data_IF_138023102730
#
_entry.id   IF_138023102730
#
_cell.length_a   1.000
_cell.length_b   1.000
_cell.length_c   1.000
_cell.angle_alpha   90.00
_cell.angle_beta   90.00
_cell.angle_gamma   90.00
#
_symmetry.space_group_name_H-M   'P 1'
#
loop_
_entity.id
_entity.type
_entity.pdbx_description
1 polymer ?
#
# COMPACT_ATOMS: atom_id res chain seq x y z
N UNK A 1 5.33 -15.36 23.89
CA UNK A 1 6.15 -14.37 24.31
C UNK A 1 5.48 -13.41 24.76
N UNK A 2 5.22 -12.68 26.02
CA UNK A 2 4.40 -11.72 26.82
C UNK A 2 4.72 -10.20 26.22
N UNK A 3 4.41 -9.63 25.59
CA UNK A 3 4.73 -8.07 24.49
C UNK A 3 5.23 -7.63 25.36
N UNK A 4 5.32 -7.31 26.40
CA UNK A 4 6.19 -6.41 27.47
C UNK A 4 7.21 -6.35 27.35
N UNK A 5 8.21 -6.82 26.42
CA UNK A 5 9.39 -6.66 26.43
C UNK A 5 10.03 -6.40 24.99
N UNK A 6 9.45 -6.53 23.94
CA UNK A 6 10.04 -6.30 22.61
C UNK A 6 10.65 -4.31 22.97
N UNK A 7 9.84 -3.83 23.10
CA UNK A 7 10.46 -2.46 23.20
C UNK A 7 11.61 -2.31 24.32
N UNK A 8 11.31 -2.73 25.30
CA UNK A 8 12.19 -3.20 26.50
C UNK A 8 13.62 -3.06 26.00
N UNK A 9 13.58 -4.52 25.15
CA UNK A 9 14.83 -5.68 24.15
C UNK A 9 15.08 -4.54 23.31
N UNK A 10 14.87 -3.69 22.73
CA UNK A 10 15.12 -2.70 21.65
C UNK A 10 15.63 -1.62 22.30
N UNK A 11 15.27 -0.98 23.28
CA UNK A 11 16.15 -0.04 23.96
C UNK A 11 16.91 -0.40 24.87
N UNK A 12 16.80 -1.73 25.81
CA UNK A 12 18.64 -1.91 26.37
C UNK A 12 19.35 -2.98 25.22
N UNK A 13 19.00 -2.77 23.94
CA UNK A 13 20.09 -3.33 23.29
C UNK A 13 21.15 -1.99 21.97
N UNK A 14 20.22 -1.18 22.17
CA UNK A 14 20.83 -0.50 20.86
C UNK A 14 20.40 1.05 21.32
N UNK A 15 19.80 1.44 22.22
CA UNK A 15 19.57 2.70 23.45
C UNK A 15 18.48 3.58 22.50
N UNK A 16 17.39 4.07 23.70
CA UNK A 16 16.14 4.36 23.62
C UNK A 16 16.21 5.27 22.64
N UNK A 17 16.92 6.40 22.11
CA UNK A 17 16.93 7.19 21.03
C UNK A 17 17.43 6.40 19.46
N UNK A 18 18.13 5.72 19.50
CA UNK A 18 18.00 4.63 18.25
C UNK A 18 16.66 3.69 18.00
N UNK A 19 16.71 3.51 18.99
CA UNK A 19 15.05 2.49 19.10
C UNK A 19 13.84 3.81 18.76
N UNK A 20 14.01 4.59 19.04
CA UNK A 20 12.66 5.81 18.35
C UNK A 20 13.15 6.61 16.53
N UNK A 21 14.34 6.01 16.49
CA UNK A 21 14.70 7.06 15.31
C UNK A 21 14.07 5.39 14.20
N UNK A 22 14.76 4.13 14.82
CA UNK A 22 13.87 3.01 13.92
C UNK A 22 12.30 3.09 13.88
N UNK A 23 12.15 3.26 14.82
CA UNK A 23 10.30 3.40 14.87
C UNK A 23 9.53 4.09 13.67
N UNK A 24 10.59 6.07 14.05
CA UNK A 24 9.99 6.32 12.87
C UNK A 24 10.08 6.64 11.67
N UNK A 25 11.49 5.41 11.45
CA UNK A 25 11.27 5.19 9.99
C UNK A 25 10.95 4.42 9.56
N UNK A 26 10.67 3.09 10.62
CA UNK A 26 9.41 2.01 10.08
C UNK A 26 8.33 2.77 9.83
N UNK A 27 7.52 4.07 10.81
CA UNK A 27 6.31 4.46 10.51
C UNK A 27 6.34 5.13 9.47
N UNK A 28 7.38 6.03 8.83
CA UNK A 28 7.59 6.64 7.48
C UNK A 28 7.28 5.98 6.18
N UNK A 29 8.24 4.22 6.64
CA UNK A 29 7.70 2.99 5.41
C UNK A 29 6.58 3.48 5.29
N UNK A 30 5.90 2.96 6.77
CA UNK A 30 4.24 2.46 6.42
C UNK A 30 3.27 3.07 5.57
N UNK A 31 3.35 4.50 6.32
CA UNK A 31 2.59 5.60 5.79
C UNK A 31 3.02 5.71 4.22
N UNK A 32 4.49 5.45 3.63
CA UNK A 32 4.51 5.27 1.72
C UNK A 32 3.50 4.59 1.48
N UNK A 33 3.93 3.80 1.61
CA UNK A 33 3.49 1.95 1.49
C UNK A 33 1.87 2.12 1.45
N UNK A 34 0.68 2.29 2.28
CA UNK A 34 -0.28 2.78 2.98
C UNK A 34 -0.73 3.56 2.18
N UNK A 35 0.04 5.27 1.66
CA UNK A 35 -0.83 5.72 0.74
C UNK A 35 -0.69 4.75 -0.88
N UNK A 36 0.41 4.38 -1.25
CA UNK A 36 0.50 3.89 -2.52
C UNK A 36 -0.45 2.83 -2.79
N UNK A 37 -0.92 2.23 -1.58
CA UNK A 37 -2.02 1.04 -2.25
C UNK A 37 -3.35 2.02 -1.91
N UNK A 38 -3.45 3.13 -0.99
CA UNK A 38 -5.11 3.53 -1.49
C UNK A 38 -4.95 4.51 -2.64
N UNK A 39 -3.67 4.85 -3.25
CA UNK A 39 -3.93 5.89 -4.64
C UNK A 39 -4.66 5.20 -5.67
N UNK A 40 -4.09 3.36 -6.07
CA UNK A 40 -4.17 2.68 -6.61
C UNK A 40 -5.68 1.90 -6.22
N UNK A 41 -5.61 1.53 -5.11
CA UNK A 41 -7.43 1.94 -5.32
C UNK A 41 -8.40 2.99 -5.38
N UNK A 42 -7.58 3.76 -5.45
CA UNK A 42 -8.92 5.26 -6.16
C UNK A 42 -8.67 5.47 -6.94
N UNK A 43 -7.32 4.89 -8.13
CA UNK A 43 -7.65 4.34 -9.72
C UNK A 43 -8.59 3.73 -10.19
N UNK A 44 -8.66 2.58 -9.68
CA UNK A 44 -9.35 1.63 -9.41
C UNK A 44 -11.22 1.88 -9.63
N UNK A 45 -11.00 2.40 -8.73
CA UNK A 45 -12.83 2.57 -8.24
C UNK A 45 -13.04 3.72 -9.62
N UNK A 46 -11.85 4.81 -9.81
CA UNK A 46 -12.47 5.84 -11.12
C UNK A 46 -12.03 5.32 -12.03
N UNK A 47 -11.87 4.33 -12.44
CA UNK A 47 -12.09 4.00 -13.95
C UNK A 47 -12.51 3.12 -14.05
N UNK A 48 -13.19 2.58 -12.75
CA UNK A 48 -14.71 1.11 -12.52
C UNK A 48 -16.09 2.59 -12.72
N UNK A 49 -15.81 3.39 -12.31
CA UNK A 49 -16.94 4.32 -12.39
C UNK A 49 -16.93 5.20 -13.64
N UNK A 50 -15.89 5.53 -14.26
CA UNK A 50 -15.56 6.05 -15.74
C UNK A 50 -15.80 5.43 -16.94
N UNK A 51 -15.90 4.47 -16.70
CA UNK A 51 -16.11 2.84 -18.04
C UNK A 51 -17.37 2.31 -17.88
N UNK A 52 -17.94 2.54 -16.47
CA UNK A 52 -18.66 1.71 -16.20
C UNK A 52 -19.00 0.23 -16.09
N UNK A 53 -17.50 -0.59 -15.39
CA UNK A 53 -17.35 -2.00 -15.67
C UNK A 53 -17.83 -2.34 -14.31
N UNK A 54 -18.29 -3.68 -14.17
CA UNK A 54 -19.01 -4.27 -13.51
C UNK A 54 -17.06 -4.84 -12.35
N UNK A 55 -17.10 -5.77 -11.67
CA UNK A 55 -15.88 -5.93 -11.30
C UNK A 55 -15.28 -7.16 -11.89
N UNK A 56 -15.92 -7.94 -12.05
CA UNK A 56 -15.02 -9.15 -13.63
C UNK A 56 -14.63 -8.63 -14.37
N UNK A 57 -15.46 -7.36 -15.20
CA UNK A 57 -14.32 -6.72 -16.29
C UNK A 57 -13.44 -5.98 -15.89
N UNK A 58 -13.40 -5.45 -14.87
CA UNK A 58 -12.59 -4.52 -14.14
C UNK A 58 -11.05 -5.57 -14.14
N UNK A 59 -11.28 -6.73 -13.50
CA UNK A 59 -10.87 -8.01 -13.07
C UNK A 59 -9.86 -8.42 -14.29
N UNK A 60 -10.48 -8.67 -15.19
CA UNK A 60 -9.66 -9.37 -16.33
C UNK A 60 -9.10 -8.28 -16.99
N UNK A 61 -9.26 -6.91 -17.31
CA UNK A 61 -9.08 -5.73 -17.71
C UNK A 61 -7.33 -5.83 -16.97
N UNK A 62 -7.23 -5.89 -15.69
CA UNK A 62 -5.99 -5.71 -15.21
C UNK A 62 -5.42 -7.03 -14.73
N UNK A 63 -5.75 -8.36 -15.63
CA UNK A 63 -5.51 -9.36 -15.67
C UNK A 63 -5.14 -10.07 -14.36
N UNK A 64 -6.29 -10.08 -13.27
CA UNK A 64 -6.07 -10.59 -11.96
C UNK A 64 -7.40 -11.19 -11.76
N UNK A 65 -7.68 -12.17 -10.59
CA UNK A 65 -8.94 -12.36 -10.41
C UNK A 65 -10.02 -11.56 -9.57
N UNK A 66 -10.94 -11.51 -9.35
CA UNK A 66 -11.98 -10.89 -9.34
C UNK A 66 -12.37 -10.64 -7.88
N UNK A 67 -12.03 -11.90 -7.03
CA UNK A 67 -11.71 -12.14 -5.62
C UNK A 67 -10.61 -11.67 -5.07
N UNK A 68 -9.51 -11.36 -5.86
CA UNK A 68 -8.26 -10.42 -5.65
C UNK A 68 -8.71 -8.96 -5.59
N UNK A 69 -9.37 -9.06 -6.49
CA UNK A 69 -9.42 -7.28 -6.20
C UNK A 69 -10.91 -7.24 -5.30
N UNK A 70 -11.96 -7.62 -4.64
CA UNK A 70 -12.26 -7.61 -4.01
C UNK A 70 -11.86 -7.58 -2.39
N UNK A 71 -10.81 -8.31 -2.30
CA UNK A 71 -10.11 -8.23 -1.11
C UNK A 71 -9.11 -7.27 -0.87
N UNK A 72 -8.48 -6.50 -1.97
CA UNK A 72 -8.11 -5.19 -1.98
C UNK A 72 -8.91 -4.42 -2.08
N UNK A 73 -9.63 -4.21 -2.64
CA UNK A 73 -10.88 -2.70 -2.10
C UNK A 73 -11.32 -3.41 -0.67
N UNK A 74 -11.67 -4.16 -0.23
CA UNK A 74 -11.69 -4.75 1.35
C UNK A 74 -10.96 -3.86 2.25
N UNK A 75 -9.41 -3.90 1.57
CA UNK A 75 -8.55 -3.82 2.81
C UNK A 75 -7.76 -4.87 3.25
N UNK A 76 -8.24 -6.64 2.73
CA UNK A 76 -7.82 -7.17 3.59
C UNK A 76 -6.21 -7.79 2.85
N UNK A 77 -6.29 -8.09 1.68
CA UNK A 77 -4.63 -7.83 0.95
C UNK A 77 -3.97 -6.45 0.35
N UNK A 78 -3.04 -6.65 0.45
CA UNK A 78 -1.88 -5.49 -0.24
C UNK A 78 -1.60 -5.82 -1.21
N UNK A 79 -1.16 -5.07 -2.11
CA UNK A 79 -0.62 -5.20 -3.90
C UNK A 79 1.06 -5.23 -3.27
N UNK A 80 1.66 -6.16 -4.28
CA UNK A 80 3.38 -5.65 -4.15
C UNK A 80 3.47 -4.84 -5.48
N UNK A 81 4.51 -4.22 -4.98
CA UNK A 81 5.13 -3.11 -5.95
C UNK A 81 5.01 -3.91 -7.44
N UNK A 82 5.15 -5.19 -7.32
CA UNK A 82 5.06 -5.16 -9.19
C UNK A 82 3.93 -5.44 -9.47
N UNK A 83 2.83 -5.85 -8.47
CA UNK A 83 1.42 -6.04 -9.13
C UNK A 83 0.95 -4.40 -9.27
N UNK A 84 1.47 -3.83 -8.62
CA UNK A 84 1.14 -2.19 -8.73
C UNK A 84 1.86 -1.37 -10.09
N UNK A 85 2.77 -2.21 -10.29
CA UNK A 85 3.59 -1.81 -11.62
C UNK A 85 2.57 -2.16 -13.21
N UNK A 86 1.88 -3.44 -12.52
CA UNK A 86 1.56 -4.17 -13.63
C UNK A 86 -0.12 -3.62 -14.00
N UNK A 87 -1.00 -2.48 -12.84
CA UNK A 87 -1.99 -2.61 -13.02
C UNK A 87 -1.83 -1.36 -13.83
N UNK A 88 -0.82 -0.13 -13.11
CA UNK A 88 -1.02 0.78 -14.14
C UNK A 88 -0.28 0.90 -15.66
N UNK A 89 -0.03 -0.44 -15.88
CA UNK A 89 0.88 -0.55 -17.48
C UNK A 89 -0.83 -1.01 -17.94
N UNK A 90 -1.59 -2.09 -17.48
CA UNK A 90 -2.62 -2.67 -17.89
C UNK A 90 -3.78 -1.55 -18.32
N UNK A 91 -3.90 -0.34 -17.36
CA UNK A 91 -4.31 0.96 -17.36
C UNK A 91 -3.87 2.06 -18.23
N UNK A 92 -2.83 1.60 -18.87
CA UNK A 92 -1.71 3.06 -19.51
C UNK A 92 -1.95 4.05 -18.86
N UNK A 93 -1.30 4.07 -17.53
CA UNK A 93 -1.30 4.92 -16.49
C UNK A 93 0.33 5.32 -16.05
N UNK A 94 0.55 6.25 -16.66
CA UNK A 94 2.27 7.00 -16.19
C UNK A 94 1.98 7.26 -15.14
N UNK A 95 2.66 6.64 -13.87
CA UNK A 95 3.08 7.09 -12.29
C UNK A 95 3.46 8.28 -12.48
N UNK A 96 3.31 8.80 -11.19
CA UNK A 96 4.32 10.16 -11.21
C UNK A 96 4.17 10.16 -9.64
N UNK A 97 5.57 10.45 -8.73
CA UNK A 97 5.86 10.69 -7.22
C UNK A 97 5.60 11.84 -7.14
N UNK A 98 4.85 12.68 -6.05
CA UNK A 98 5.46 14.09 -5.29
C UNK A 98 5.17 13.96 -3.88
N UNK A 99 6.49 14.20 -3.54
CA UNK A 99 6.86 14.37 -1.88
C UNK A 99 6.59 15.80 -1.13
N UNK A 100 5.54 15.38 -0.50
CA UNK A 100 5.59 16.90 0.65
C UNK A 100 6.51 16.62 1.52
N UNK A 101 7.73 17.68 1.56
CA UNK A 101 8.34 18.11 2.99
C UNK A 101 7.17 18.47 4.06
N UNK A 102 7.18 17.69 5.19
CA UNK A 102 6.79 17.77 6.17
C UNK A 102 7.65 18.89 6.71
N UNK A 103 7.16 20.17 7.63
CA UNK A 103 8.10 21.28 8.29
C UNK A 103 8.61 20.54 9.44
#
# INVERSE_FOLDING_TARGET
>A
MNTKNFQDYLEQRLGSDEAHKIEHHAHLEKKFLTALQNDIKSILIFYQNKYKLDQNELAQRINAHSQFLTDFQKGTVDLTLGQIAHICASLELQPQLEFTKHP
#
